data_IF_989682365900
#
_entry.id   IF_989682365900
#
_cell.length_a   1.000
_cell.length_b   1.000
_cell.length_c   1.000
_cell.angle_alpha   90.00
_cell.angle_beta   90.00
_cell.angle_gamma   90.00
#
_symmetry.space_group_name_H-M   'P 1'
#
loop_
_entity.id
_entity.type
_entity.pdbx_description
1 polymer ?
#
# COMPACT_ATOMS: atom_id res chain seq x y z
N UNK A 1 9.55 -20.11 34.42
CA UNK A 1 8.10 -20.36 33.94
C UNK A 1 8.26 -20.15 32.47
N UNK A 2 8.28 -21.14 31.90
CA UNK A 2 8.69 -21.28 30.09
C UNK A 2 6.73 -20.54 29.65
N UNK A 3 7.27 -19.09 28.92
CA UNK A 3 5.87 -18.86 28.13
C UNK A 3 5.52 -19.91 26.97
N UNK A 4 4.80 -20.29 27.15
CA UNK A 4 3.65 -21.10 25.98
C UNK A 4 3.94 -20.61 24.85
N UNK A 5 4.80 -20.67 24.04
CA UNK A 5 4.73 -20.45 22.26
C UNK A 5 3.35 -20.28 22.07
N UNK A 6 2.07 -19.57 21.20
CA UNK A 6 1.06 -19.54 21.29
C UNK A 6 0.76 -20.61 19.83
N UNK A 7 0.24 -21.74 19.77
CA UNK A 7 -0.03 -22.49 19.11
C UNK A 7 -0.29 -21.95 17.49
N UNK A 8 0.83 -22.07 16.60
CA UNK A 8 0.30 -21.93 14.98
C UNK A 8 -1.14 -22.27 14.95
N UNK A 9 -1.00 -20.94 13.63
CA UNK A 9 -2.75 -21.24 13.31
C UNK A 9 -2.68 -21.11 11.67
N UNK A 10 -3.64 -21.82 10.91
CA UNK A 10 -3.87 -22.08 9.40
C UNK A 10 -3.86 -21.19 8.63
N UNK A 11 -3.01 -20.81 8.18
CA UNK A 11 -3.64 -20.00 7.13
C UNK A 11 -5.04 -19.93 5.96
N UNK A 12 -5.67 -19.18 5.94
CA UNK A 12 -7.64 -19.34 5.12
C UNK A 12 -7.58 -19.57 4.43
N UNK A 13 -5.99 -19.78 3.32
CA UNK A 13 -6.13 -19.67 1.75
C UNK A 13 -5.15 -21.63 1.91
N UNK A 14 -4.14 -21.37 2.32
CA UNK A 14 -3.18 -21.98 1.99
C UNK A 14 -3.07 -23.57 2.92
N UNK A 15 -3.78 -22.96 3.85
CA UNK A 15 -3.68 -24.23 4.79
C UNK A 15 -2.43 -24.29 5.96
N UNK A 16 -1.37 -23.61 5.60
CA UNK A 16 -0.26 -23.67 6.20
C UNK A 16 -0.14 -23.66 7.67
N UNK A 17 0.58 -23.58 8.71
CA UNK A 17 0.45 -23.34 10.19
C UNK A 17 1.64 -21.78 9.74
N UNK A 18 0.92 -21.04 10.84
CA UNK A 18 2.19 -19.86 10.68
C UNK A 18 2.00 -19.09 12.42
N UNK A 19 2.86 -18.76 13.14
CA UNK A 19 2.59 -18.04 14.10
C UNK A 19 2.08 -16.64 13.68
N UNK A 20 2.13 -16.54 15.18
CA UNK A 20 0.87 -15.28 15.03
C UNK A 20 1.33 -13.83 16.29
N UNK A 21 2.05 -12.95 15.53
CA UNK A 21 2.10 -12.42 14.94
C UNK A 21 3.63 -13.30 13.30
N UNK A 22 3.39 -13.37 12.18
CA UNK A 22 4.08 -13.75 11.56
C UNK A 22 5.26 -13.76 11.20
N UNK A 23 6.19 -14.07 11.78
CA UNK A 23 8.06 -14.29 10.97
C UNK A 23 8.11 -13.52 9.97
N UNK A 24 9.52 -12.95 9.58
CA UNK A 24 9.56 -12.33 8.20
C UNK A 24 10.02 -14.20 7.17
N UNK A 25 9.77 -14.35 6.36
CA UNK A 25 10.72 -15.48 5.21
C UNK A 25 10.13 -16.56 5.84
N UNK A 26 8.92 -16.78 6.83
CA UNK A 26 7.97 -18.38 6.80
C UNK A 26 7.36 -18.48 5.39
N UNK A 27 7.00 -17.96 4.62
CA UNK A 27 6.76 -18.78 3.45
C UNK A 27 5.31 -18.26 3.30
N UNK A 28 5.05 -16.67 3.91
CA UNK A 28 3.72 -15.98 3.89
C UNK A 28 3.23 -15.80 2.14
N UNK A 29 2.59 -16.44 2.26
CA UNK A 29 1.97 -15.38 0.57
C UNK A 29 2.11 -14.13 0.29
N UNK A 30 3.33 -13.40 -0.56
CA UNK A 30 3.38 -12.74 -1.08
C UNK A 30 4.89 -12.00 0.18
N UNK A 31 5.34 -12.54 0.69
CA UNK A 31 6.37 -12.09 2.03
C UNK A 31 7.19 -11.79 0.88
N UNK A 32 7.77 -10.73 1.14
CA UNK A 32 9.06 -9.94 0.22
C UNK A 32 10.18 -10.35 0.83
N UNK A 33 9.97 -10.43 2.23
CA UNK A 33 11.31 -10.31 3.01
C UNK A 33 11.75 -11.87 3.48
N UNK A 34 12.68 -12.27 3.78
CA UNK A 34 13.76 -13.35 4.34
C UNK A 34 14.05 -13.16 5.67
N UNK A 35 14.11 -14.52 6.34
CA UNK A 35 14.27 -13.97 8.05
C UNK A 35 15.90 -13.84 8.43
N UNK A 36 16.14 -13.18 7.02
CA UNK A 36 17.82 -12.57 7.35
C UNK A 36 17.52 -11.00 6.91
N UNK A 37 16.31 -10.56 6.21
CA UNK A 37 16.30 -9.42 5.98
C UNK A 37 16.53 -8.34 7.17
N UNK A 38 17.48 -7.05 6.86
CA UNK A 38 17.67 -6.05 7.90
C UNK A 38 16.17 -5.61 8.24
N UNK A 39 16.20 -5.61 10.07
CA UNK A 39 15.14 -4.71 10.00
C UNK A 39 15.54 -3.66 10.99
N UNK A 40 14.93 -2.43 10.32
CA UNK A 40 14.70 -1.08 10.67
C UNK A 40 14.07 -0.50 11.93
N UNK A 41 15.18 0.07 12.50
CA UNK A 41 15.05 0.46 14.35
C UNK A 41 14.96 2.15 14.17
N UNK A 42 15.89 2.85 13.22
CA UNK A 42 15.74 4.13 12.96
C UNK A 42 15.30 5.03 12.21
N UNK A 43 15.22 6.21 11.66
CA UNK A 43 14.60 6.68 10.44
C UNK A 43 16.16 6.56 9.83
N UNK A 44 17.26 6.98 10.62
CA UNK A 44 18.67 6.56 9.37
C UNK A 44 18.29 5.54 9.01
N UNK A 45 18.33 3.96 9.64
CA UNK A 45 18.25 2.59 8.71
C UNK A 45 16.91 2.42 7.72
N UNK A 46 16.11 3.77 7.71
CA UNK A 46 15.28 3.85 6.54
C UNK A 46 15.84 4.53 5.82
N UNK A 47 16.21 5.64 5.88
CA UNK A 47 17.16 6.37 4.97
C UNK A 47 18.35 5.36 4.21
N UNK A 48 19.17 4.70 4.35
CA UNK A 48 20.05 3.85 4.33
C UNK A 48 19.61 2.57 3.47
N UNK A 49 18.22 2.08 4.25
CA UNK A 49 17.65 1.09 2.97
C UNK A 49 17.10 1.32 2.05
N UNK A 50 16.75 2.40 1.87
CA UNK A 50 15.68 3.45 0.89
C UNK A 50 16.98 3.80 0.10
N UNK A 51 18.05 4.20 0.28
CA UNK A 51 18.95 4.15 -0.56
C UNK A 51 19.82 3.18 -1.16
N UNK A 52 19.66 2.36 -0.36
CA UNK A 52 21.08 1.40 -1.15
C UNK A 52 19.86 0.09 -2.03
N UNK A 53 18.46 0.20 -1.98
CA UNK A 53 17.71 -0.52 -2.74
C UNK A 53 17.39 0.32 -4.04
N UNK A 54 17.17 1.90 -3.72
CA UNK A 54 17.27 2.76 -5.22
C UNK A 54 18.57 2.57 -5.97
N UNK A 55 19.89 2.57 -4.98
CA UNK A 55 21.05 2.60 -6.27
C UNK A 55 21.52 0.72 -6.84
N UNK A 56 20.30 -0.12 -6.30
CA UNK A 56 20.51 -1.09 -7.02
C UNK A 56 19.37 -1.34 -8.30
N UNK A 57 18.49 -0.34 -8.20
CA UNK A 57 17.20 -0.20 -8.87
C UNK A 57 16.40 -1.39 -8.54
N UNK A 58 16.48 -2.17 -7.51
CA UNK A 58 15.34 -3.47 -7.23
C UNK A 58 14.04 -3.03 -6.06
N UNK A 59 13.02 -2.74 -6.90
CA UNK A 59 11.84 -2.40 -6.03
C UNK A 59 11.76 -3.85 -4.53
N UNK A 60 11.64 -4.51 -4.75
CA UNK A 60 11.78 -6.17 -4.08
C UNK A 60 12.43 -5.93 -2.81
N UNK A 61 13.52 -5.26 -3.14
CA UNK A 61 14.60 -5.28 -1.70
C UNK A 61 13.99 -4.23 -1.14
N UNK A 62 13.30 -3.27 -1.59
CA UNK A 62 12.96 -2.09 -0.79
C UNK A 62 11.54 -2.43 -0.32
N UNK A 63 10.58 -3.13 -0.64
CA UNK A 63 9.41 -4.26 -0.30
C UNK A 63 9.65 -4.86 0.95
N UNK A 64 11.06 -5.72 0.64
CA UNK A 64 11.55 -6.27 2.40
C UNK A 64 12.01 -5.83 2.92
N UNK A 65 12.43 -4.77 3.25
CA UNK A 65 12.94 -3.34 3.78
C UNK A 65 11.27 -2.80 4.28
N UNK A 66 10.51 -2.40 3.73
CA UNK A 66 9.16 -2.47 4.18
C UNK A 66 8.77 -3.27 5.46
N UNK A 67 9.19 -4.24 4.98
CA UNK A 67 7.74 -5.04 5.70
C UNK A 67 8.18 -6.06 6.82
N UNK A 68 9.75 -5.16 7.47
CA UNK A 68 10.07 -5.24 8.46
C UNK A 68 10.59 -4.31 9.54
N UNK A 69 10.47 -3.25 8.61
CA UNK A 69 10.20 -2.18 9.67
C UNK A 69 9.27 -2.08 10.89
N UNK A 70 10.41 -1.52 11.73
CA UNK A 70 10.17 -1.20 13.62
C UNK A 70 10.22 -0.38 13.96
N UNK A 71 10.50 1.08 13.17
CA UNK A 71 10.73 2.69 13.63
C UNK A 71 9.99 3.14 14.85
N UNK A 72 8.52 2.82 14.58
CA UNK A 72 7.46 3.19 14.93
C UNK A 72 6.46 2.34 16.17
N UNK A 73 7.12 2.54 17.95
CA UNK A 73 6.65 1.98 18.74
C UNK A 73 5.37 1.76 18.55
N UNK A 74 4.54 2.47 18.55
CA UNK A 74 3.04 2.83 18.96
C UNK A 74 2.42 1.97 17.70
N UNK A 75 3.16 2.02 16.59
CA UNK A 75 2.37 1.58 14.93
C UNK A 75 2.62 -0.13 15.34
N UNK A 76 3.84 -0.64 15.92
CA UNK A 76 4.76 -1.88 16.39
C UNK A 76 3.63 -2.73 17.60
N UNK A 77 3.45 -1.82 18.47
CA UNK A 77 2.63 -2.37 19.35
C UNK A 77 1.40 -2.95 19.04
N UNK A 78 1.09 -1.57 18.50
CA UNK A 78 -0.63 -1.76 17.96
C UNK A 78 -0.52 -2.91 16.87
N UNK A 79 0.20 -3.06 16.25
CA UNK A 79 -0.14 -4.05 14.67
C UNK A 79 -0.11 -5.44 15.44
N UNK A 80 1.08 -5.02 16.13
CA UNK A 80 1.08 -7.03 16.91
C UNK A 80 0.50 -7.31 17.77
N UNK A 81 -0.34 -6.31 18.82
CA UNK A 81 -0.94 -7.22 19.53
C UNK A 81 -2.81 -6.91 19.33
N UNK A 82 -2.86 -7.04 17.73
CA UNK A 82 -4.17 -7.23 17.29
C UNK A 82 -4.11 -8.95 16.71
N UNK A 83 -2.67 -9.59 16.99
CA UNK A 83 -2.27 -10.50 16.79
C UNK A 83 -2.33 -11.67 17.92
N UNK A 84 -2.75 -10.90 18.80
CA UNK A 84 -3.02 -11.71 20.53
C UNK A 84 -4.34 -11.51 20.52
N UNK A 85 -5.04 -10.62 20.64
CA UNK A 85 -6.17 -9.83 20.69
C UNK A 85 -7.08 -9.84 19.43
N UNK A 86 -7.71 -10.62 18.75
CA UNK A 86 -7.40 -11.22 17.91
C UNK A 86 -9.58 -10.38 17.84
N UNK A 87 -10.27 -10.07 16.55
CA UNK A 87 -11.68 -10.14 16.47
C UNK A 87 -11.99 -11.76 16.67
N UNK A 88 -13.10 -11.83 17.32
CA UNK A 88 -13.65 -13.07 17.00
C UNK A 88 -13.73 -13.79 15.98
N UNK A 89 -14.44 -13.10 15.08
CA UNK A 89 -14.55 -13.47 13.22
C UNK A 89 -12.94 -14.23 12.80
N UNK A 90 -12.08 -14.17 13.38
CA UNK A 90 -10.36 -14.13 12.89
C UNK A 90 -9.83 -14.96 13.55
N UNK A 91 -10.26 -15.08 15.20
CA UNK A 91 -9.30 -15.86 16.01
C UNK A 91 -8.96 -17.25 15.96
N UNK A 92 -8.74 -17.83 14.93
CA UNK A 92 -8.51 -19.18 14.50
C UNK A 92 -7.61 -18.38 13.10
N UNK A 93 -7.41 -17.56 12.93
CA UNK A 93 -6.30 -17.17 11.71
C UNK A 93 -5.07 -16.41 12.17
N UNK A 94 -4.13 -16.65 11.59
CA UNK A 94 -2.89 -15.91 11.85
C UNK A 94 -2.81 -14.60 10.98
N UNK A 95 -2.26 -13.70 11.92
CA UNK A 95 -1.88 -11.95 12.00
C UNK A 95 -0.74 -11.83 11.01
N UNK A 96 -0.83 -11.30 9.84
CA UNK A 96 0.75 -11.13 9.21
C UNK A 96 1.52 -10.02 10.19
N UNK A 97 0.38 -8.88 10.83
CA UNK A 97 1.17 -8.03 12.03
C UNK A 97 2.43 -7.32 11.93
N UNK A 98 3.02 -7.31 10.66
CA UNK A 98 4.33 -6.49 10.00
C UNK A 98 3.45 -5.45 9.05
N UNK A 99 4.72 -4.55 8.61
CA UNK A 99 4.29 -3.07 7.95
C UNK A 99 3.98 -3.88 6.53
N UNK A 100 2.94 -3.68 5.68
CA UNK A 100 2.15 -4.10 4.57
C UNK A 100 2.78 -3.88 3.26
N UNK A 101 3.70 -4.46 2.39
CA UNK A 101 4.34 -4.12 1.17
C UNK A 101 3.64 -3.49 0.17
N UNK A 102 3.72 -2.72 -0.72
CA UNK A 102 2.85 -2.83 -1.87
C UNK A 102 2.80 -3.80 -2.62
N UNK A 103 1.57 -3.54 -3.20
CA UNK A 103 0.91 -4.95 -3.87
C UNK A 103 0.36 -4.55 -5.80
N UNK A 104 0.59 -5.03 -6.42
CA UNK A 104 0.11 -5.19 -7.75
C UNK A 104 1.23 -5.25 -8.49
N UNK A 105 0.37 -5.01 -10.40
CA UNK A 105 1.66 -5.37 -11.45
C UNK A 105 3.09 -4.44 -10.93
N UNK A 106 4.51 -5.40 -10.89
CA UNK A 106 5.79 -4.19 -10.73
C UNK A 106 6.29 -3.06 -11.90
N UNK A 107 5.54 -3.27 -12.99
CA UNK A 107 5.74 -2.71 -14.31
C UNK A 107 4.55 -1.65 -14.24
N UNK A 108 3.53 -1.66 -13.64
CA UNK A 108 2.45 -0.60 -13.39
C UNK A 108 3.34 0.79 -13.00
N UNK A 109 2.91 1.91 -13.79
CA UNK A 109 3.31 3.49 -13.96
C UNK A 109 1.73 3.60 -13.39
N UNK A 110 0.39 3.24 -12.98
CA UNK A 110 -0.13 3.79 -12.39
C UNK A 110 -0.42 3.23 -11.17
N UNK A 111 -0.87 3.98 -9.88
CA UNK A 111 -0.41 3.29 -8.83
C UNK A 111 -1.58 4.42 -8.08
N UNK A 112 -2.19 3.73 -7.00
CA UNK A 112 -3.53 3.68 -5.95
C UNK A 112 -2.99 4.03 -4.66
N UNK A 113 -3.37 4.95 -4.28
CA UNK A 113 -2.47 5.94 -2.91
C UNK A 113 -3.62 5.82 -2.12
N UNK A 114 -3.83 4.85 -0.84
CA UNK A 114 -4.91 5.02 -0.08
C UNK A 114 -4.15 5.96 1.44
N UNK A 115 -4.76 5.11 2.50
CA UNK A 115 -3.69 5.61 4.05
C UNK A 115 -2.90 4.91 4.29
N UNK A 116 -3.69 4.07 5.28
CA UNK A 116 -2.50 3.07 5.57
C UNK A 116 -3.31 1.83 5.79
N UNK A 117 -3.02 0.55 6.19
CA UNK A 117 -3.73 -0.58 6.66
C UNK A 117 -4.33 -0.72 7.44
N UNK A 118 -5.46 -1.23 7.58
CA UNK A 118 -6.76 -1.38 8.28
C UNK A 118 -6.85 -2.85 9.30
N UNK A 119 -6.45 -2.55 10.88
CA UNK A 119 -6.86 -3.35 11.99
C UNK A 119 -6.70 -4.74 11.71
N UNK A 120 -7.79 -5.36 10.75
CA UNK A 120 -8.23 -6.48 10.45
C UNK A 120 -8.18 -7.08 9.07
N UNK A 121 -7.70 -6.10 8.23
CA UNK A 121 -8.18 -6.20 6.47
C UNK A 121 -6.44 -6.73 6.62
N UNK A 122 -5.33 -5.97 5.76
CA UNK A 122 -4.24 -5.81 5.46
C UNK A 122 -3.24 -6.47 6.46
N UNK A 123 -3.29 -5.69 7.60
CA UNK A 123 -2.54 -6.22 8.97
C UNK A 123 -3.02 -7.37 9.28
N UNK A 124 -4.20 -7.97 9.19
CA UNK A 124 -4.11 -9.58 9.21
C UNK A 124 -3.60 -10.30 7.89
N UNK A 125 -4.33 -10.03 6.81
CA UNK A 125 -3.74 -10.55 5.69
C UNK A 125 -2.53 -10.01 4.42
N UNK A 126 -1.63 -9.78 4.78
CA UNK A 126 -0.51 -9.01 4.48
C UNK A 126 -0.61 -8.40 3.38
N UNK A 127 -2.10 -8.00 2.65
CA UNK A 127 -2.05 -7.34 1.92
C UNK A 127 -2.77 -6.39 1.66
N UNK A 128 -2.60 -4.88 0.88
CA UNK A 128 -3.58 -3.89 0.67
C UNK A 128 -5.10 -4.03 0.35
N UNK A 129 -5.39 -3.44 0.77
CA UNK A 129 -7.26 -3.31 0.63
C UNK A 129 -8.04 -5.00 1.12
N UNK A 130 -6.86 -5.96 1.29
CA UNK A 130 -7.65 -7.09 1.59
C UNK A 130 -7.91 -7.65 2.46
N UNK A 131 -9.34 -8.74 2.88
CA UNK A 131 -10.04 -8.86 3.90
C UNK A 131 -10.96 -7.91 4.91
N UNK A 132 -11.00 -6.61 3.83
CA UNK A 132 -12.00 -5.58 4.51
C UNK A 132 -13.09 -4.94 3.77
N UNK A 133 -13.97 -3.96 4.20
CA UNK A 133 -15.07 -3.25 3.10
C UNK A 133 -14.90 -2.68 2.12
N UNK A 134 -13.27 -2.31 2.70
CA UNK A 134 -13.16 -0.56 1.71
C UNK A 134 -12.62 -1.14 0.55
N UNK A 135 -11.92 -2.76 0.94
CA UNK A 135 -11.23 -3.09 0.12
C UNK A 135 -12.36 -4.06 -0.88
N UNK A 136 -13.16 -4.61 -0.97
CA UNK A 136 -14.09 -5.00 -1.45
C UNK A 136 -14.78 -4.01 -2.65
N UNK A 137 -14.79 -2.74 -2.48
CA UNK A 137 -15.00 -2.12 -3.16
C UNK A 137 -13.98 -1.70 -3.99
N UNK A 138 -12.91 -1.14 -3.97
CA UNK A 138 -11.88 -1.16 -4.74
C UNK A 138 -11.40 -2.38 -5.55
N UNK A 139 -11.42 -3.59 -5.15
CA UNK A 139 -11.07 -4.29 -5.93
C UNK A 139 -12.59 -5.05 -7.09
N UNK A 140 -13.81 -4.85 -6.53
CA UNK A 140 -15.03 -5.01 -7.79
C UNK A 140 -14.67 -3.88 -9.17
N UNK A 141 -14.22 -2.69 -8.38
CA UNK A 141 -14.37 -1.12 -8.97
C UNK A 141 -12.64 -1.96 -10.21
N UNK A 142 -12.12 -2.14 -9.64
CA UNK A 142 -10.62 -2.99 -10.90
C UNK A 142 -11.03 -4.16 -11.31
N UNK A 143 -11.92 -4.99 -10.98
CA UNK A 143 -12.29 -6.09 -11.44
C UNK A 143 -13.15 -5.32 -13.16
N UNK A 144 -14.02 -4.51 -12.52
CA UNK A 144 -15.32 -4.44 -13.94
C UNK A 144 -14.92 -3.43 -14.41
N UNK A 145 -13.65 -3.22 -14.65
CA UNK A 145 -12.45 -2.23 -15.45
C UNK A 145 -11.02 -3.20 -16.17
N UNK A 146 -11.43 -4.03 -15.30
CA UNK A 146 -10.33 -5.74 -15.89
C UNK A 146 -9.07 -5.25 -15.23
N UNK A 147 -8.63 -4.66 -14.25
CA UNK A 147 -7.74 -4.10 -14.40
C UNK A 147 -7.02 -5.07 -12.97
N UNK A 148 -7.63 -6.42 -12.99
CA UNK A 148 -7.36 -7.14 -11.80
C UNK A 148 -8.23 -8.66 -12.11
N UNK A 149 -7.38 -9.74 -11.76
CA UNK A 149 -7.62 -11.28 -11.67
C UNK A 149 -9.15 -11.72 -11.42
N UNK A 150 -9.58 -10.85 -10.34
CA UNK A 150 -10.52 -11.42 -9.49
C UNK A 150 -11.21 -9.93 -8.54
N UNK A 151 -12.69 -10.63 -8.27
CA UNK A 151 -13.63 -9.40 -7.91
C UNK A 151 -13.46 -9.38 -6.43
N UNK A 152 -12.92 -10.25 -5.49
CA UNK A 152 -12.70 -10.38 -4.53
C UNK A 152 -11.08 -10.89 -3.85
N UNK A 153 -10.90 -10.09 -2.76
CA UNK A 153 -9.74 -10.24 -2.23
C UNK A 153 -9.69 -10.57 -0.71
N UNK A 154 -9.64 -12.14 -0.11
CA UNK A 154 -9.35 -12.55 1.10
C UNK A 154 -8.56 -12.34 2.11
N UNK A 155 -7.68 -13.23 1.46
CA UNK A 155 -6.14 -13.44 1.94
C UNK A 155 -4.49 -13.24 0.91
N UNK A 156 -4.21 -12.86 1.69
CA UNK A 156 -2.68 -13.66 0.38
C UNK A 156 -2.78 -14.59 0.23
N UNK A 157 -2.34 -14.92 -1.32
CA UNK A 157 -2.04 -16.51 -1.39
C UNK A 157 -3.75 -16.77 -2.66
N UNK A 158 -4.60 -15.77 -2.48
CA UNK A 158 -5.98 -15.83 -3.18
C UNK A 158 -5.50 -16.34 -4.63
N UNK A 159 -4.43 -15.52 -5.27
CA UNK A 159 -4.49 -15.33 -6.59
C UNK A 159 -5.26 -14.06 -7.39
N UNK A 160 -5.60 -13.36 -5.98
CA UNK A 160 -5.62 -11.78 -7.17
C UNK A 160 -4.25 -10.96 -7.28
N UNK A 161 -4.56 -10.94 -8.37
CA UNK A 161 -3.43 -10.04 -9.01
C UNK A 161 -3.87 -8.49 -9.74
N UNK A 162 -3.43 -7.91 -9.45
CA UNK A 162 -3.76 -6.22 -10.41
C UNK A 162 -2.42 -6.18 -11.10
N UNK A 163 -3.05 -6.02 -12.26
CA UNK A 163 -2.58 -5.96 -13.82
C UNK A 163 -2.13 -4.78 -13.90
N UNK A 164 -3.03 -3.47 -13.88
CA UNK A 164 -2.95 -2.41 -14.51
C UNK A 164 -2.54 -1.06 -13.80
N UNK A 165 -2.43 -1.33 -12.49
CA UNK A 165 -1.83 -0.69 -11.41
C UNK A 165 -1.23 -1.86 -10.49
N UNK A 166 -0.28 -0.28 -9.68
CA UNK A 166 0.09 -0.44 -8.02
C UNK A 166 -0.77 -0.20 -6.94
N UNK A 167 -0.63 -0.33 -5.96
CA UNK A 167 -1.47 0.05 -4.40
C UNK A 167 -0.11 0.51 -4.06
N UNK A 168 0.39 1.52 -3.39
CA UNK A 168 1.37 2.06 -2.05
C UNK A 168 1.00 2.57 -0.91
N UNK A 169 0.54 2.47 -0.31
CA UNK A 169 0.38 3.15 0.93
C UNK A 169 0.83 4.49 1.51
N UNK A 170 0.74 5.20 1.47
CA UNK A 170 1.86 6.38 2.42
C UNK A 170 2.07 5.78 3.61
N UNK A 171 1.34 5.00 4.63
CA UNK A 171 1.57 4.26 6.16
C UNK A 171 1.64 2.65 5.62
N UNK A 172 2.79 2.20 6.42
CA UNK A 172 2.85 0.68 5.70
C UNK A 172 2.28 -0.08 7.14
N UNK A 173 1.84 0.80 8.41
CA UNK A 173 1.33 0.01 9.54
C UNK A 173 0.06 0.62 10.29
N UNK A 174 -1.12 -0.67 10.28
CA UNK A 174 -1.84 -0.26 10.90
C UNK A 174 -1.82 0.62 11.87
N UNK A 175 -2.24 1.85 11.81
CA UNK A 175 -2.68 2.76 13.01
C UNK A 175 -3.66 2.21 13.75
N UNK A 176 -3.69 2.93 15.22
CA UNK A 176 -4.97 2.89 15.61
C UNK A 176 -6.13 3.72 15.25
N UNK A 177 -7.03 3.43 15.24
CA UNK A 177 -8.44 4.07 14.58
C UNK A 177 -8.27 4.48 13.27
N UNK A 178 -7.44 4.02 12.74
CA UNK A 178 -7.11 4.58 11.40
C UNK A 178 -6.56 5.48 11.13
N UNK A 179 -5.47 6.03 11.97
CA UNK A 179 -5.26 7.77 12.39
C UNK A 179 -3.64 7.51 12.73
N UNK A 180 -3.15 7.72 11.62
CA UNK A 180 -1.55 7.63 12.21
C UNK A 180 -0.83 8.98 12.16
N UNK A 181 -0.06 9.32 12.96
CA UNK A 181 0.64 10.96 13.95
C UNK A 181 1.16 11.04 13.16
N UNK A 182 1.15 12.47 12.71
CA UNK A 182 2.22 13.49 11.70
C UNK A 182 3.44 13.08 11.81
N UNK A 183 4.10 12.57 12.88
CA UNK A 183 4.85 11.61 12.93
C UNK A 183 5.32 10.58 12.69
N UNK A 184 4.55 9.70 12.44
CA UNK A 184 4.31 7.93 11.93
C UNK A 184 4.07 8.42 10.54
N UNK A 185 3.53 9.53 10.25
CA UNK A 185 3.54 9.57 8.60
C UNK A 185 4.88 10.53 8.31
N UNK A 186 5.45 11.00 8.96
CA UNK A 186 6.77 11.89 8.62
C UNK A 186 8.49 10.58 8.29
N UNK A 187 7.73 9.59 9.53
CA UNK A 187 8.76 8.40 9.20
C UNK A 187 8.64 7.93 8.15
N UNK A 188 7.21 7.11 7.69
CA UNK A 188 7.17 6.77 6.71
C UNK A 188 7.14 7.51 5.29
N UNK A 189 7.01 8.61 5.19
CA UNK A 189 7.79 9.35 3.94
C UNK A 189 9.06 8.96 3.04
N UNK A 190 9.69 8.58 3.99
CA UNK A 190 10.81 8.37 2.61
C UNK A 190 10.65 6.77 2.26
N UNK A 191 9.83 5.63 2.59
CA UNK A 191 9.48 4.47 1.96
C UNK A 191 8.88 4.71 0.66
N UNK A 192 7.54 5.89 1.34
CA UNK A 192 6.61 6.10 0.60
C UNK A 192 6.95 6.67 -1.08
N UNK A 193 7.94 8.10 -0.57
CA UNK A 193 8.58 8.91 -1.59
C UNK A 193 9.91 8.28 -2.38
N UNK A 194 10.14 6.96 -1.89
CA UNK A 194 11.24 6.32 -2.62
C UNK A 194 10.81 5.88 -3.42
N UNK A 195 9.45 4.60 -3.12
CA UNK A 195 8.73 3.93 -3.85
C UNK A 195 7.99 4.76 -5.04
N UNK A 196 7.65 5.84 -4.67
CA UNK A 196 6.83 6.61 -5.60
C UNK A 196 8.61 7.00 -7.20
N UNK A 197 9.97 7.24 -6.30
CA UNK A 197 10.66 7.38 -7.31
C UNK A 197 11.27 6.50 -8.24
N UNK A 198 11.09 4.88 -7.41
CA UNK A 198 11.42 3.98 -8.55
C UNK A 198 10.15 3.57 -9.54
N UNK A 199 8.88 4.01 -9.21
CA UNK A 199 7.74 3.55 -9.65
C UNK A 199 7.73 4.54 -10.98
N UNK A 200 8.39 5.63 -10.53
CA UNK A 200 8.15 6.99 -11.82
C UNK A 200 6.53 6.66 -12.29
N UNK A 201 5.41 6.97 -11.17
CA UNK A 201 3.65 7.35 -11.90
C UNK A 201 4.21 8.19 -12.51
N UNK A 202 2.73 7.61 -13.57
CA UNK A 202 2.44 8.86 -14.89
C UNK A 202 0.60 9.01 -14.33
N UNK A 203 0.03 8.42 -13.67
CA UNK A 203 -1.16 8.48 -13.12
C UNK A 203 -1.37 8.24 -11.68
N UNK A 204 -1.71 9.31 -10.51
CA UNK A 204 -2.19 8.59 -9.34
C UNK A 204 -3.43 8.67 -8.70
N UNK A 205 -4.41 7.65 -8.41
CA UNK A 205 -5.70 7.43 -8.13
C UNK A 205 -5.62 7.65 -6.60
N UNK A 206 -5.45 8.72 -6.01
CA UNK A 206 -5.60 9.16 -4.28
C UNK A 206 -7.05 8.86 -3.77
N UNK A 207 -6.96 8.32 -3.24
CA UNK A 207 -8.33 7.73 -1.85
C UNK A 207 -8.69 8.44 -0.94
N UNK A 208 -9.58 9.54 -1.03
CA UNK A 208 -9.64 10.80 0.49
C UNK A 208 -8.94 11.82 0.27
N UNK A 209 -8.69 12.48 1.31
CA UNK A 209 -8.32 13.87 1.50
C UNK A 209 -6.70 13.30 2.08
N UNK A 210 -6.29 12.10 2.81
CA UNK A 210 -5.65 12.08 3.16
C UNK A 210 -4.07 11.60 2.24
N UNK A 211 -5.02 10.23 1.29
CA UNK A 211 -4.30 10.22 0.04
C UNK A 211 -3.91 10.95 -0.75
N UNK A 212 -4.87 11.91 -0.97
CA UNK A 212 -4.48 13.05 -2.04
C UNK A 212 -3.20 13.86 -1.23
N UNK A 213 -3.41 14.40 0.41
CA UNK A 213 -2.34 15.14 0.82
C UNK A 213 -1.16 14.57 0.97
N UNK A 214 -0.62 13.49 0.80
CA UNK A 214 0.68 12.38 1.31
C UNK A 214 0.73 12.05 -0.27
N UNK A 215 -0.14 12.15 -0.97
CA UNK A 215 0.89 12.25 -2.94
C UNK A 215 1.47 13.87 -2.44
N UNK A 216 0.61 14.79 -2.41
CA UNK A 216 1.63 15.94 -2.59
C UNK A 216 2.57 16.41 -1.48
N UNK A 217 2.52 16.05 -0.56
CA UNK A 217 3.52 16.08 0.84
C UNK A 217 5.18 15.25 0.07
N UNK A 218 5.23 14.19 -0.38
CA UNK A 218 5.84 12.87 -1.27
C UNK A 218 6.52 13.78 -2.24
N UNK A 219 5.66 14.40 -3.30
CA UNK A 219 6.03 15.02 -4.54
C UNK A 219 6.97 16.66 -4.09
N UNK A 220 6.32 17.26 -2.85
CA UNK A 220 7.57 18.57 -2.81
C UNK A 220 8.84 17.58 -1.83
N UNK A 221 8.91 16.84 -1.29
CA UNK A 221 10.22 16.01 -1.46
C UNK A 221 10.89 15.51 -2.28
N UNK A 222 10.11 15.19 -3.51
CA UNK A 222 10.93 14.75 -4.44
C UNK A 222 10.59 15.94 -5.62
N UNK A 223 10.44 17.11 -5.22
CA UNK A 223 10.64 18.50 -6.07
C UNK A 223 9.90 18.03 -6.70
N UNK A 224 8.67 18.18 -7.07
CA UNK A 224 7.79 18.57 -8.00
C UNK A 224 7.56 19.44 -8.39
N UNK A 225 6.91 19.71 -9.67
CA UNK A 225 6.90 21.24 -9.90
C UNK A 225 4.53 21.51 -10.04
N UNK A 226 4.65 22.38 -9.96
CA UNK A 226 2.77 22.72 -10.05
C UNK A 226 2.30 22.62 -8.78
N UNK A 227 2.62 22.15 -7.86
CA UNK A 227 2.24 21.46 -6.10
C UNK A 227 2.20 22.94 -5.55
N UNK A 228 2.09 24.01 -6.14
CA UNK A 228 1.71 25.64 -4.83
C UNK A 228 1.25 26.61 -5.34
N UNK A 229 0.23 26.97 -5.00
CA UNK A 229 -0.80 26.30 -4.27
C UNK A 229 -0.81 24.70 -4.07
N UNK A 230 -1.15 23.94 -2.96
CA UNK A 230 -1.29 22.42 -3.20
C UNK A 230 -2.98 22.50 -4.05
N UNK A 231 -2.99 21.48 -4.78
CA UNK A 231 -4.41 21.41 -5.47
C UNK A 231 -5.27 20.93 -3.78
N UNK A 232 -6.72 21.28 -4.54
CA UNK A 232 -7.26 21.06 -3.65
C UNK A 232 -8.08 19.95 -4.19
N UNK A 233 -8.38 19.14 -2.85
CA UNK A 233 -8.98 17.51 -2.84
C UNK A 233 -10.22 17.65 -3.07
N UNK A 234 -10.46 16.63 -4.22
CA UNK A 234 -12.54 16.57 -4.33
C UNK A 234 -12.39 15.23 -5.66
N UNK A 235 -13.50 14.63 -5.43
CA UNK A 235 -13.87 13.35 -6.31
C UNK A 235 -13.51 13.81 -7.46
N UNK A 236 -13.50 12.77 -8.28
CA UNK A 236 -12.65 13.35 -9.82
C UNK A 236 -12.20 14.11 -10.02
N UNK A 237 -11.88 15.29 -9.21
CA UNK A 237 -10.75 16.25 -10.17
C UNK A 237 -9.20 15.57 -9.99
N UNK A 238 -8.59 16.33 -11.17
CA UNK A 238 -7.62 16.00 -11.36
C UNK A 238 -6.57 17.26 -11.13
N UNK A 239 -5.32 16.98 -11.02
CA UNK A 239 -4.20 17.51 -10.56
C UNK A 239 -3.25 17.16 -11.83
N UNK A 240 -2.41 18.20 -12.38
CA UNK A 240 -1.56 17.26 -13.44
C UNK A 240 0.00 18.44 -12.65
N UNK A 241 1.12 16.94 -12.68
CA UNK A 241 2.29 18.34 -12.06
C UNK A 241 3.25 17.56 -12.74
N UNK A 242 4.67 18.44 -12.66
CA UNK A 242 5.49 17.98 -13.44
C UNK A 242 6.63 17.22 -12.59
N UNK A 243 7.15 16.09 -12.88
CA UNK A 243 8.25 15.30 -11.87
C UNK A 243 9.31 15.28 -12.91
N UNK A 244 10.49 14.97 -12.23
CA UNK A 244 11.94 13.78 -12.91
C UNK A 244 11.72 13.19 -14.18
N UNK A 245 10.46 12.40 -14.21
CA UNK A 245 10.50 11.34 -15.11
C UNK A 245 8.92 11.94 -16.07
N UNK A 246 8.38 12.97 -15.76
CA UNK A 246 7.36 13.68 -17.05
C UNK A 246 6.24 13.96 -16.17
N UNK A 247 5.04 14.24 -17.10
CA UNK A 247 3.71 14.36 -16.50
C UNK A 247 3.37 13.66 -15.75
N UNK A 248 2.80 14.04 -14.62
CA UNK A 248 1.93 12.66 -13.43
C UNK A 248 0.70 13.50 -13.45
N UNK A 249 -0.24 12.74 -13.52
CA UNK A 249 -2.04 12.86 -13.50
C UNK A 249 -2.37 12.65 -12.07
N UNK A 250 -2.64 13.19 -11.29
CA UNK A 250 -3.32 12.59 -9.89
C UNK A 250 -4.90 12.99 -9.69
N UNK A 251 -5.37 11.85 -9.74
CA UNK A 251 -7.35 11.93 -9.38
C UNK A 251 -7.30 11.53 -8.54
N UNK A 252 -7.82 12.45 -7.69
CA UNK A 252 -8.93 12.47 -6.37
C UNK A 252 -10.05 11.34 -6.28
N UNK A 253 -10.48 10.85 -5.52
CA UNK A 253 -11.18 9.77 -5.41
C UNK A 253 -11.65 9.89 -3.82
N UNK A 254 -13.12 10.04 -3.63
CA UNK A 254 -13.61 9.74 -2.10
C UNK A 254 -13.30 8.55 -1.74
N UNK A 255 -12.60 7.84 -0.36
CA UNK A 255 -12.48 6.73 0.33
C UNK A 255 -13.06 6.09 0.58
N UNK A 256 -13.15 4.60 -0.21
CA UNK A 256 -14.56 3.74 0.16
C UNK A 256 -14.96 3.51 1.82
N UNK A 257 -14.58 4.04 2.50
CA UNK A 257 -15.04 3.51 4.54
C UNK A 257 -16.09 3.44 3.88
N UNK A 258 -16.39 2.57 4.88
CA UNK A 258 -17.94 2.65 5.66
C UNK A 258 -18.90 3.35 5.36
N UNK A 259 -18.56 4.52 6.48
CA UNK A 259 -19.16 6.29 6.44
C UNK A 259 -19.73 6.42 4.85
N UNK A 260 -18.57 6.58 4.34
CA UNK A 260 -18.66 7.10 2.89
C UNK A 260 -19.80 6.64 1.97
N UNK A 261 -19.64 5.09 2.28
CA UNK A 261 -20.24 3.88 1.07
C UNK A 261 -21.85 3.93 1.61
N UNK A 262 -22.19 4.27 3.26
CA UNK A 262 -23.41 4.38 3.57
C UNK A 262 -24.22 5.71 3.73
N UNK A 263 -23.64 6.68 3.46
CA UNK A 263 -23.66 7.81 3.65
C UNK A 263 -24.08 8.45 1.98
N UNK A 264 -23.92 7.53 0.86
CA UNK A 264 -23.66 7.63 -0.64
C UNK A 264 -23.13 8.54 -0.81
N UNK A 265 -21.67 9.80 -0.02
CA UNK A 265 -21.10 10.29 -0.41
C UNK A 265 -20.08 9.75 -1.43
N UNK A 266 -19.72 8.44 -1.59
CA UNK A 266 -19.50 7.49 -2.39
C UNK A 266 -20.12 6.53 -2.77
N UNK A 267 -20.78 6.22 -3.99
CA UNK A 267 -21.73 5.28 -4.87
C UNK A 267 -20.60 4.82 -5.67
N UNK A 268 -20.79 3.53 -6.43
CA UNK A 268 -20.19 2.40 -6.86
C UNK A 268 -20.25 3.04 -8.33
N UNK A 269 -21.04 3.68 -9.05
CA UNK A 269 -20.92 4.65 -10.32
C UNK A 269 -19.93 5.89 -10.47
N UNK A 270 -19.56 6.32 -8.88
CA UNK A 270 -18.77 7.68 -8.76
C UNK A 270 -17.36 6.57 -8.34
N UNK A 271 -17.30 5.79 -8.14
CA UNK A 271 -16.28 4.64 -7.55
C UNK A 271 -15.23 4.37 -9.19
N UNK A 272 -15.93 4.13 -10.03
CA UNK A 272 -16.34 3.49 -11.45
C UNK A 272 -15.85 4.35 -12.12
N UNK A 273 -16.32 5.48 -11.84
CA UNK A 273 -16.18 7.09 -12.72
C UNK A 273 -14.35 7.46 -12.61
N UNK A 274 -13.96 7.36 -10.91
CA UNK A 274 -13.06 7.74 -10.86
C UNK A 274 -11.86 6.87 -11.28
N UNK A 275 -11.99 5.81 -11.04
CA UNK A 275 -11.23 4.49 -11.88
C UNK A 275 -11.02 4.40 -13.40
N UNK A 276 -12.65 4.88 -13.88
CA UNK A 276 -12.03 4.76 -15.84
C UNK A 276 -11.36 6.42 -15.62
N UNK A 277 -12.04 7.42 -15.22
CA UNK A 277 -10.71 8.28 -15.29
C UNK A 277 -9.20 8.27 -15.23
N UNK A 278 -8.90 7.50 -13.82
CA UNK A 278 -7.53 7.22 -13.65
C UNK A 278 -6.67 5.83 -14.76
N UNK A 279 -7.73 5.22 -15.07
CA UNK A 279 -6.78 3.97 -16.14
C UNK A 279 -7.12 4.90 -17.45
N UNK A 280 -7.76 5.53 -17.96
CA UNK A 280 -7.56 6.39 -19.37
C UNK A 280 -6.57 7.11 -19.53
N UNK A 281 -5.61 7.38 -18.39
CA UNK A 281 -4.48 7.84 -18.52
C UNK A 281 -3.87 7.04 -18.60
N UNK A 282 -2.90 7.88 -20.51
CA UNK A 282 -2.06 7.08 -21.17
C UNK A 282 -0.53 6.45 -20.62
N UNK A 283 -0.31 5.05 -20.17
CA UNK A 283 1.25 5.03 -20.47
C UNK A 283 2.45 5.18 -21.21
N UNK A 284 2.53 6.77 -21.64
CA UNK A 284 3.34 7.31 -22.43
C UNK A 284 4.79 6.28 -22.91
N UNK A 285 5.08 5.00 -23.89
CA UNK A 285 5.96 4.61 -24.44
C UNK A 285 7.48 5.15 -23.75
N UNK A 286 8.39 4.86 -23.58
CA UNK A 286 9.52 4.96 -23.55
C UNK A 286 9.80 4.37 -24.87
N UNK A 287 9.89 5.20 -26.08
CA UNK A 287 10.40 4.93 -27.12
C UNK A 287 12.05 4.84 -27.15
N UNK A 288 12.58 3.78 -27.49
CA UNK A 288 13.86 3.31 -27.10
C UNK A 288 14.38 3.79 -28.09
N UNK A 289 15.23 4.26 -27.41
CA UNK A 289 16.47 5.19 -28.27
C UNK A 289 17.63 3.93 -28.10
N UNK A 290 17.17 2.90 -29.38
CA UNK A 290 18.72 2.44 -29.50
C UNK A 290 18.89 2.82 -30.19
N UNK A 291 20.88 3.79 -30.25
CA UNK A 291 21.59 4.55 -30.86
C UNK A 291 22.15 3.40 -30.95
N UNK A 292 22.12 2.83 -32.40
CA UNK A 292 23.05 1.95 -33.50
C UNK A 292 24.39 2.87 -33.50
N UNK A 293 25.17 3.23 -32.89
CA UNK A 293 26.33 2.92 -33.55
C UNK A 293 27.43 1.85 -33.48
#
# INVERSE_FOLDING_TARGET
MTASHPTPLPHPITGDLFDSPVPPGTGWPGDPATANTPVCHTAEDIAARADQARSHGDLTELEAAISVCSVCDRLVDWRQSLAVHKRAAFADQPYWSRPVPSFGNPDARRVIVGLAPSAHGSNRTGRNFTGDPAGRWLYRALYKAGACTREESIAAGDGMEITAARVVPPVHCAPPHNKPTTEEKATCRTWFSTELSMIRPVAILALGQIGWTSVFQAGAALGWKGISPRPKFGHNVTATVTTGWGPLTVVGCYHPSQRNTSTKLLTEPKLDAAMRTFLAIAIGGEDGEHDED
#
